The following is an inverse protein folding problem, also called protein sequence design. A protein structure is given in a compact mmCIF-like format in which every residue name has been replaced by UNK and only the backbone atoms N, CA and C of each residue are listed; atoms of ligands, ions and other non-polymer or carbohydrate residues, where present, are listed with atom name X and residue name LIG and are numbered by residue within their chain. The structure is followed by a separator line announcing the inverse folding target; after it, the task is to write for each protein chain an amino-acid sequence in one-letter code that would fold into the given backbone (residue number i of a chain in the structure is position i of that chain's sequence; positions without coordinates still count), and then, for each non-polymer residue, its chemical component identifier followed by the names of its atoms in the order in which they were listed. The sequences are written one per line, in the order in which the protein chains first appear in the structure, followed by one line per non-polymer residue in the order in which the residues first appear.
data_IF_788928825672
#
_entry.id   IF_788928825672
#
_cell.length_a   1.000
_cell.length_b   1.000
_cell.length_c   1.000
_cell.angle_alpha   90.00
_cell.angle_beta   90.00
_cell.angle_gamma   90.00
#
_symmetry.space_group_name_H-M   'P 1'
#
loop_
_entity.id
_entity.type
_entity.pdbx_description
1 polymer ?
#
# COMPACT_ATOMS: atom_id res chain seq x y z
N UNK A 1 -2.21 18.90 13.24
CA UNK A 1 -2.31 17.88 11.89
C UNK A 1 -1.78 16.47 12.26
N UNK A 2 -0.49 16.29 12.05
CA UNK A 2 0.36 15.27 12.03
C UNK A 2 0.12 14.35 13.45
N UNK A 3 -0.76 14.79 14.77
CA UNK A 3 -0.77 14.01 15.69
C UNK A 3 -2.18 13.19 15.24
N UNK A 4 -3.10 13.73 14.68
CA UNK A 4 -4.55 13.25 14.11
C UNK A 4 -4.23 11.90 13.01
N UNK A 5 -3.60 12.47 11.80
CA UNK A 5 -3.18 11.08 11.23
C UNK A 5 -3.12 9.90 11.21
N UNK A 6 -2.26 9.56 12.26
CA UNK A 6 -1.86 8.07 12.99
C UNK A 6 -3.30 7.81 13.10
N UNK A 7 -4.24 8.39 13.91
CA UNK A 7 -5.43 7.97 14.56
C UNK A 7 -6.73 7.30 13.14
N UNK A 8 -6.19 8.38 12.00
CA UNK A 8 -7.93 8.17 10.68
C UNK A 8 -7.34 6.33 10.38
N UNK A 9 -8.31 6.07 10.10
CA UNK A 9 -8.86 4.74 10.16
C UNK A 9 -8.84 4.48 8.58
N UNK A 10 -7.66 4.48 7.88
CA UNK A 10 -7.89 4.75 6.17
C UNK A 10 -6.71 3.92 5.86
N UNK A 11 -6.84 3.85 4.55
CA UNK A 11 -5.47 3.63 3.73
C UNK A 11 -4.60 4.37 3.29
N UNK A 12 -5.37 5.48 2.80
CA UNK A 12 -4.62 6.85 2.35
C UNK A 12 -5.33 7.92 3.06
N UNK A 13 -4.20 8.63 3.20
CA UNK A 13 -4.91 10.25 3.98
C UNK A 13 -4.12 11.48 2.93
N UNK A 14 -4.74 12.53 2.37
CA UNK A 14 -4.44 13.15 1.84
C UNK A 14 -4.62 14.69 2.77
N UNK A 15 -3.69 15.56 2.62
CA UNK A 15 -3.65 16.72 3.76
C UNK A 15 -3.41 18.22 2.76
N UNK A 16 -4.13 18.70 2.46
CA UNK A 16 -4.50 20.29 1.86
C UNK A 16 -4.38 19.81 0.53
N UNK A 17 -4.87 18.46 -0.06
CA UNK A 17 -5.16 18.02 -1.43
C UNK A 17 -6.26 16.86 -1.30
N UNK A 18 -6.67 16.73 -2.70
CA UNK A 18 -7.26 15.52 -2.72
C UNK A 18 -7.18 14.72 -4.25
N UNK A 19 -7.35 13.72 -4.58
CA UNK A 19 -7.09 12.86 -5.34
C UNK A 19 -5.71 13.02 -6.43
N UNK A 20 -4.54 13.39 -5.09
CA UNK A 20 -3.27 13.54 -5.72
C UNK A 20 -2.98 11.91 -6.14
N UNK A 21 -2.74 11.30 -7.10
CA UNK A 21 -1.80 10.00 -6.86
C UNK A 21 -0.64 10.46 -8.12
N UNK A 22 0.20 9.06 -7.58
CA UNK A 22 1.59 8.53 -8.28
C UNK A 22 1.46 7.22 -7.67
N UNK A 23 2.10 7.11 -9.23
CA UNK A 23 2.43 5.35 -9.29
C UNK A 23 3.38 5.16 -8.44
N UNK A 24 4.76 5.39 -8.04
CA UNK A 24 5.46 4.86 -7.20
C UNK A 24 4.89 4.87 -5.67
N UNK A 25 3.91 5.43 -5.03
CA UNK A 25 3.53 5.67 -3.70
C UNK A 25 2.07 4.36 -3.48
N UNK A 26 2.40 3.74 -2.29
CA UNK A 26 1.51 2.42 -2.39
C UNK A 26 0.06 3.01 -2.19
N UNK A 27 -1.44 3.07 -3.12
CA UNK A 27 -2.34 3.03 -2.69
C UNK A 27 -3.58 1.98 -2.32
N UNK A 28 -4.04 2.12 -1.21
CA UNK A 28 -5.19 0.99 -1.43
C UNK A 28 -6.42 1.77 -0.04
N UNK A 29 -7.29 0.46 0.72
CA UNK A 29 -8.27 0.73 1.01
C UNK A 29 -7.93 0.26 2.70
N UNK A 30 -8.91 0.39 3.24
CA UNK A 30 -8.80 0.36 4.56
C UNK A 30 -10.27 -0.48 5.23
N UNK A 31 -10.27 -2.12 6.31
CA UNK A 31 -11.14 -2.75 6.18
C UNK A 31 -12.22 -3.14 5.16
N UNK A 32 -13.55 -2.72 4.75
CA UNK A 32 -14.07 -2.97 3.87
C UNK A 32 -14.15 -2.51 2.50
N UNK A 33 -12.96 -1.44 2.15
CA UNK A 33 -13.03 -0.81 1.41
C UNK A 33 -11.58 -1.61 0.40
N UNK A 34 -11.51 -2.81 1.23
CA UNK A 34 -10.71 -3.61 0.22
C UNK A 34 -9.45 -4.35 0.99
N UNK A 35 -8.47 -5.08 -0.34
CA UNK A 35 -7.76 -5.73 0.61
C UNK A 35 -6.29 -5.58 -0.26
N UNK A 36 -4.95 -5.62 0.50
CA UNK A 36 -4.25 -5.54 -0.32
C UNK A 36 -3.83 -3.80 -0.65
N UNK A 37 -2.63 -4.05 -1.26
CA UNK A 37 -2.13 -2.24 -1.80
C UNK A 37 -1.77 -2.52 -3.37
N UNK A 38 -2.01 -1.31 -4.39
CA UNK A 38 -2.08 -1.42 -5.29
C UNK A 38 -0.88 -0.12 -5.62
N UNK A 39 -0.11 0.26 -6.54
CA UNK A 39 1.12 0.77 -7.25
C UNK A 39 2.12 1.28 -6.03
N UNK A 40 3.46 1.84 -6.33
CA UNK A 40 5.09 1.32 -5.90
C UNK A 40 5.14 -0.32 -5.62
N UNK A 41 5.57 -0.42 -4.53
CA UNK A 41 6.37 -1.63 -4.74
C UNK A 41 5.55 -2.49 -4.15
N UNK A 42 4.52 -2.29 -3.41
CA UNK A 42 3.45 -2.76 -2.51
C UNK A 42 2.42 -3.84 -3.70
N UNK A 43 2.65 -2.92 -4.31
CA UNK A 43 1.79 -4.26 -5.53
C UNK A 43 2.23 -5.35 -6.30
N UNK A 44 3.58 -5.49 -5.92
CA UNK A 44 5.00 -6.73 -6.52
C UNK A 44 4.00 -7.65 -5.69
N UNK A 45 3.75 -7.73 -4.11
CA UNK A 45 3.21 -8.50 -3.71
C UNK A 45 1.88 -9.18 -3.65
N UNK A 46 1.14 -8.65 -4.44
CA UNK A 46 -0.09 -8.75 -4.94
C UNK A 46 -0.22 -9.84 -6.17
N UNK A 47 1.28 -9.43 -7.51
CA UNK A 47 1.22 -9.25 -9.05
C UNK A 47 2.59 -10.58 -8.82
N UNK A 48 3.31 -11.19 -7.70
CA UNK A 48 4.65 -12.04 -7.84
C UNK A 48 4.57 -12.71 -6.79
N UNK A 49 4.83 -14.24 -7.39
CA UNK A 49 4.88 -15.14 -6.21
C UNK A 49 5.83 -15.66 -5.69
N UNK A 50 6.39 -15.26 -4.40
CA UNK A 50 8.07 -16.08 -4.08
C UNK A 50 8.57 -17.49 -4.23
N UNK A 51 9.22 -17.75 -4.91
CA UNK A 51 9.73 -19.06 -5.05
C UNK A 51 10.90 -18.98 -4.55
N UNK A 52 10.66 -20.28 -3.26
CA UNK A 52 12.06 -20.65 -2.78
C UNK A 52 12.57 -22.26 -3.24
N UNK A 53 14.14 -21.81 -3.47
CA UNK A 53 14.95 -22.80 -3.67
C UNK A 53 16.41 -23.19 -3.07
N UNK A 54 16.64 -24.12 -2.66
CA UNK A 54 17.17 -24.54 -1.70
C UNK A 54 18.57 -25.84 -2.82
N UNK A 55 19.32 -25.19 -2.72
CA UNK A 55 20.81 -26.09 -3.70
C UNK A 55 22.22 -26.31 -2.71
N UNK A 56 21.90 -27.29 -2.90
CA UNK A 56 23.40 -28.29 -2.28
C UNK A 56 24.76 -28.23 -3.38
N UNK A 57 25.85 -27.94 -2.62
CA UNK A 57 26.85 -27.65 -2.92
C UNK A 57 27.70 -28.96 -2.71
#
# INVERSE_FOLDING_TARGET
MQRLIPRIKAGTVWVNCHSMLDSSVPFGGFKQSGLGREMGRASLDGYLESKSVFKAV
#
